data_IF_335155462792
#
_entry.id   IF_335155462792
#
_cell.length_a   1.000
_cell.length_b   1.000
_cell.length_c   1.000
_cell.angle_alpha   90.00
_cell.angle_beta   90.00
_cell.angle_gamma   90.00
#
_symmetry.space_group_name_H-M   'P 1'
#
loop_
_entity.id
_entity.type
_entity.pdbx_description
1 polymer ?
#
# COMPACT_ATOMS: atom_id res chain seq x y z
N UNK A 1 12.97 -13.96 -9.18
CA UNK A 1 11.62 -15.43 -8.29
C UNK A 1 12.37 -15.68 -7.27
N UNK A 2 13.86 -15.37 -7.06
CA UNK A 2 13.75 -15.29 -5.16
C UNK A 2 13.86 -15.06 -4.14
N UNK A 3 13.43 -13.65 -4.19
CA UNK A 3 12.80 -12.67 -3.01
C UNK A 3 11.25 -12.29 -3.14
N UNK A 4 10.44 -12.55 -4.16
CA UNK A 4 9.06 -12.08 -4.03
C UNK A 4 8.09 -13.07 -3.07
N UNK A 5 8.90 -14.28 -3.31
CA UNK A 5 8.78 -15.37 -2.13
C UNK A 5 9.20 -14.92 -0.70
N UNK A 6 9.93 -14.09 -0.37
CA UNK A 6 9.91 -13.32 1.02
C UNK A 6 8.88 -12.21 1.19
N UNK A 7 8.05 -11.87 0.50
CA UNK A 7 7.01 -11.11 0.98
C UNK A 7 5.77 -11.93 1.11
N UNK A 8 5.78 -12.74 -0.06
CA UNK A 8 4.60 -13.95 0.22
C UNK A 8 4.90 -15.02 1.91
N UNK A 9 6.25 -15.21 2.33
CA UNK A 9 6.21 -15.76 2.75
C UNK A 9 6.29 -14.85 4.70
N UNK A 10 6.70 -13.79 4.48
CA UNK A 10 6.71 -12.98 5.57
C UNK A 10 5.19 -12.70 6.05
N UNK A 11 3.94 -12.86 4.74
CA UNK A 11 2.74 -12.80 4.56
C UNK A 11 1.89 -14.35 5.57
N UNK A 12 2.70 -15.10 5.07
CA UNK A 12 2.26 -16.62 5.68
C UNK A 12 3.07 -16.94 6.83
N UNK A 13 4.22 -16.27 7.30
CA UNK A 13 4.46 -16.88 8.31
C UNK A 13 4.60 -16.19 9.62
N UNK A 14 3.93 -15.18 9.24
CA UNK A 14 3.39 -14.85 9.86
C UNK A 14 2.05 -15.28 10.76
N UNK A 15 1.25 -15.88 10.10
CA UNK A 15 0.81 -17.03 11.07
C UNK A 15 0.86 -18.09 11.96
N UNK A 16 1.66 -18.08 12.49
CA UNK A 16 2.42 -19.12 13.08
C UNK A 16 3.52 -18.65 14.26
N UNK A 17 4.10 -17.01 14.36
CA UNK A 17 4.85 -16.68 15.63
C UNK A 17 3.70 -15.93 16.62
N UNK A 18 3.68 -16.39 17.51
CA UNK A 18 2.41 -16.21 18.34
C UNK A 18 3.25 -15.28 20.14
N UNK A 19 2.57 -14.46 20.14
CA UNK A 19 3.49 -14.20 21.60
C UNK A 19 4.07 -12.82 21.56
N UNK A 20 3.45 -11.75 22.66
CA UNK A 20 4.71 -10.74 22.95
C UNK A 20 4.80 -9.63 22.24
N UNK A 21 4.12 -8.69 21.48
CA UNK A 21 4.12 -7.90 21.20
C UNK A 21 3.16 -6.84 21.95
N UNK A 22 3.57 -6.36 22.97
CA UNK A 22 2.57 -5.47 23.69
C UNK A 22 2.41 -4.07 23.56
N UNK A 23 1.30 -3.84 23.08
CA UNK A 23 0.56 -2.48 22.70
C UNK A 23 1.03 -1.42 22.98
N UNK A 24 1.33 -0.26 22.01
CA UNK A 24 1.42 1.19 22.26
C UNK A 24 0.59 1.82 21.17
N UNK A 25 -0.56 1.67 21.50
CA UNK A 25 -1.48 2.24 22.35
C UNK A 25 -1.03 4.05 22.16
N UNK A 26 -1.43 4.88 21.00
CA UNK A 26 -1.50 5.81 20.66
C UNK A 26 -2.71 5.85 19.02
N UNK A 27 -3.52 6.63 19.46
CA UNK A 27 -4.75 7.43 18.74
C UNK A 27 -3.97 7.93 18.30
N UNK A 28 -3.22 8.52 16.38
CA UNK A 28 -3.09 9.74 16.26
C UNK A 28 -4.53 9.88 15.44
N UNK A 29 -4.89 11.59 15.78
CA UNK A 29 -6.05 11.80 15.34
C UNK A 29 -5.75 12.24 13.53
N UNK A 30 -6.28 11.50 13.12
CA UNK A 30 -6.27 11.60 11.11
C UNK A 30 -5.79 13.03 11.05
N UNK A 31 -4.59 12.91 10.59
CA UNK A 31 -4.19 14.23 10.15
C UNK A 31 -5.23 14.79 9.01
N UNK A 32 -6.01 16.20 9.04
CA UNK A 32 -6.88 16.08 7.88
C UNK A 32 -6.22 16.31 6.83
N UNK A 33 -6.22 15.41 5.83
CA UNK A 33 -5.95 15.57 4.19
C UNK A 33 -5.99 16.82 3.95
N UNK A 34 -5.18 17.90 3.19
CA UNK A 34 -5.77 18.70 2.28
C UNK A 34 -6.10 18.43 1.62
N UNK A 35 -6.91 19.72 1.00
CA UNK A 35 -7.87 19.31 -0.40
C UNK A 35 -7.24 18.46 -1.52
N UNK A 36 -6.09 18.84 -1.97
CA UNK A 36 -5.08 18.48 -2.84
C UNK A 36 -4.73 16.89 -2.95
N UNK A 37 -4.83 16.51 -1.42
CA UNK A 37 -4.34 15.04 -1.01
C UNK A 37 -6.01 14.36 -0.97
N UNK A 38 -6.91 14.80 -0.59
CA UNK A 38 -8.37 14.18 -0.85
C UNK A 38 -8.52 13.98 -2.44
N UNK A 39 -8.16 14.68 -3.43
CA UNK A 39 -8.17 14.99 -4.91
C UNK A 39 -7.30 13.59 -5.57
N UNK A 40 -5.66 13.74 -4.92
CA UNK A 40 -4.85 12.74 -5.74
C UNK A 40 -5.85 10.98 -4.87
N UNK A 41 -6.40 11.11 -3.57
CA UNK A 41 -7.11 10.11 -2.53
C UNK A 41 -7.65 9.22 -3.66
N UNK A 42 -8.47 10.45 -3.91
CA UNK A 42 -9.96 10.18 -5.05
C UNK A 42 -9.81 9.64 -6.04
N UNK A 43 -8.68 10.34 -7.12
CA UNK A 43 -8.12 9.91 -8.31
C UNK A 43 -7.65 8.70 -8.57
N UNK A 44 -6.56 8.12 -7.22
CA UNK A 44 -6.32 6.70 -7.54
C UNK A 44 -7.25 5.86 -7.28
N UNK A 45 -8.03 6.13 -6.23
CA UNK A 45 -8.80 5.56 -5.77
C UNK A 45 -9.77 4.49 -6.89
N UNK A 46 -10.69 5.49 -8.01
CA UNK A 46 -11.09 5.64 -8.35
C UNK A 46 -10.34 4.47 -9.87
N UNK A 47 -9.20 4.56 -9.69
CA UNK A 47 -8.45 3.58 -10.80
C UNK A 47 -8.11 2.57 -10.22
N UNK A 48 -7.77 2.58 -8.73
CA UNK A 48 -8.10 0.96 -8.25
C UNK A 48 -9.14 -0.20 -8.52
N UNK A 49 -10.17 0.59 -8.52
CA UNK A 49 -11.91 0.15 -8.29
C UNK A 49 -11.78 -0.66 -9.49
N UNK A 50 -11.37 0.17 -10.68
CA UNK A 50 -11.20 -0.04 -12.50
C UNK A 50 -10.35 -1.12 -12.35
N UNK A 51 -9.42 -1.00 -12.27
CA UNK A 51 -8.26 -2.23 -12.27
C UNK A 51 -8.63 -3.58 -11.54
N UNK A 52 -8.80 -3.58 -10.06
CA UNK A 52 -9.80 -4.52 -9.51
C UNK A 52 -10.67 -4.83 -10.21
N UNK A 53 -11.75 -4.54 -10.72
CA UNK A 53 -12.75 -4.97 -10.48
C UNK A 53 -13.96 -4.59 -9.80
N UNK A 54 -14.17 -4.05 -9.24
CA UNK A 54 -14.04 -3.54 -7.81
C UNK A 54 -15.06 -2.33 -7.46
N UNK A 55 -16.15 -1.63 -7.02
CA UNK A 55 -16.22 -0.61 -5.96
C UNK A 55 -16.35 -0.58 -4.73
N UNK A 56 -14.87 -0.55 -3.77
CA UNK A 56 -14.70 0.02 -2.93
C UNK A 56 -14.64 1.38 -2.78
N UNK A 57 -15.12 1.62 -1.04
CA UNK A 57 -14.65 2.95 -0.54
C UNK A 57 -13.40 3.09 -0.13
N UNK A 58 -12.52 4.19 -0.13
CA UNK A 58 -11.12 4.40 0.44
C UNK A 58 -10.76 4.15 1.53
N UNK A 59 -10.59 2.63 2.25
CA UNK A 59 -10.28 2.31 3.59
C UNK A 59 -9.54 2.83 4.33
N UNK A 60 -10.26 3.35 5.23
CA UNK A 60 -9.82 4.38 6.67
C UNK A 60 -8.21 3.82 6.97
N UNK A 61 -8.72 2.41 7.26
CA UNK A 61 -7.30 1.59 8.12
C UNK A 61 -5.92 1.29 7.16
N UNK A 62 -6.61 0.63 6.16
CA UNK A 62 -5.17 1.31 4.77
C UNK A 62 -4.68 2.42 4.37
N UNK A 63 -6.09 3.46 4.24
CA UNK A 63 -5.44 4.99 4.69
C UNK A 63 -4.31 5.18 5.39
N UNK A 64 -4.95 4.77 6.53
CA UNK A 64 -3.79 5.52 8.17
C UNK A 64 -2.45 4.48 7.47
N UNK A 65 -2.53 3.77 7.22
CA UNK A 65 -1.23 2.79 6.96
C UNK A 65 -0.83 3.13 6.09
N UNK A 66 -0.94 3.63 4.64
CA UNK A 66 -0.13 4.36 3.97
C UNK A 66 0.18 5.73 4.56
N UNK A 67 -0.42 6.95 4.72
CA UNK A 67 -0.07 7.88 5.18
C UNK A 67 1.22 7.91 6.44
N UNK A 68 0.70 7.20 7.23
CA UNK A 68 1.87 6.64 8.40
C UNK A 68 3.15 6.23 7.55
N UNK A 69 3.13 4.96 7.08
CA UNK A 69 3.98 5.52 6.37
C UNK A 69 4.98 5.82 5.46
N UNK A 70 4.13 6.88 4.81
CA UNK A 70 5.03 7.71 4.13
C UNK A 70 5.59 8.78 4.44
N UNK A 71 4.71 8.89 5.90
CA UNK A 71 5.87 9.82 7.12
C UNK A 71 6.85 9.34 7.72
N UNK A 72 6.97 7.64 7.89
CA UNK A 72 7.76 7.15 8.18
C UNK A 72 9.04 6.97 7.29
N UNK A 73 8.97 6.92 6.31
CA UNK A 73 10.20 6.80 4.73
C UNK A 73 10.32 8.22 4.11
N UNK A 74 9.85 9.38 4.81
CA UNK A 74 9.77 10.41 4.26
C UNK A 74 11.28 11.00 4.45
N UNK A 75 12.37 11.02 5.41
CA UNK A 75 13.72 10.93 5.21
C UNK A 75 14.68 10.55 4.13
N UNK A 76 14.19 9.57 3.01
CA UNK A 76 14.61 9.29 1.86
C UNK A 76 14.01 9.65 0.71
N UNK A 77 14.73 9.88 -0.18
CA UNK A 77 13.82 10.22 -1.92
C UNK A 77 13.78 8.96 -2.38
N UNK A 78 14.36 7.89 -2.12
CA UNK A 78 14.48 6.28 -2.92
C UNK A 78 14.51 5.33 -1.77
N UNK A 79 13.37 4.37 -2.32
CA UNK A 79 13.25 3.38 -1.46
C UNK A 79 13.91 2.27 -2.22
N UNK A 80 13.84 0.96 -1.56
CA UNK A 80 14.64 -0.63 -2.36
C UNK A 80 13.43 -0.88 -1.69
N UNK A 81 13.66 -2.54 -2.66
CA UNK A 81 12.50 -3.89 -2.24
C UNK A 81 12.09 -3.80 -1.12
N UNK A 82 12.62 -3.81 -0.04
CA UNK A 82 12.03 -4.01 1.42
C UNK A 82 11.71 -2.90 1.99
N UNK A 83 11.64 -1.58 1.49
CA UNK A 83 10.89 -0.68 2.30
C UNK A 83 9.94 0.29 1.31
N UNK A 84 9.89 -0.28 0.09
CA UNK A 84 8.94 0.20 -0.50
C UNK A 84 7.22 -0.38 -0.39
N UNK A 85 7.60 -1.16 0.42
CA UNK A 85 6.10 -2.56 1.39
C UNK A 85 5.87 -1.44 2.38
N UNK A 86 4.89 -1.66 3.25
CA UNK A 86 4.73 -2.14 4.58
C UNK A 86 3.37 -2.83 4.71
N UNK A 87 3.45 -3.70 5.46
CA UNK A 87 2.73 -4.88 6.20
C UNK A 87 2.03 -4.27 7.24
N UNK A 88 0.66 -4.38 7.86
CA UNK A 88 0.25 -4.73 8.87
C UNK A 88 -0.79 -5.63 9.35
N UNK A 89 -0.02 -6.79 10.23
CA UNK A 89 -1.23 -7.98 10.77
C UNK A 89 -1.82 -7.64 11.55
N UNK A 90 -3.25 -7.12 11.24
CA UNK A 90 -4.40 -7.29 12.17
C UNK A 90 -5.29 -7.91 13.01
N UNK A 91 -4.51 -9.19 12.63
CA UNK A 91 -4.78 -10.94 13.43
C UNK A 91 -4.37 -11.70 12.75
N UNK A 92 -4.73 -12.80 12.97
CA UNK A 92 -4.44 -14.26 12.34
C UNK A 92 -4.57 -14.61 11.18
N UNK A 93 -5.20 -14.16 10.74
CA UNK A 93 -5.67 -14.05 9.61
C UNK A 93 -6.05 -13.40 8.45
N UNK A 94 -5.76 -11.37 8.77
CA UNK A 94 -5.81 -10.27 8.80
C UNK A 94 -4.97 -10.02 8.16
N UNK A 95 -4.51 -9.14 6.99
CA UNK A 95 -3.34 -8.25 7.08
C UNK A 95 -3.77 -7.37 6.19
N UNK A 96 -3.22 -6.28 6.31
CA UNK A 96 -3.18 -4.88 5.32
C UNK A 96 -1.82 -4.71 4.63
N UNK A 97 -1.90 -4.72 3.54
CA UNK A 97 -0.39 -4.51 2.92
C UNK A 97 -0.71 -3.08 1.79
N UNK A 98 0.18 -1.92 2.15
CA UNK A 98 0.63 -0.91 1.73
C UNK A 98 2.30 -0.83 0.41
N UNK A 99 2.14 -0.30 -0.87
CA UNK A 99 3.22 0.22 -1.67
C UNK A 99 2.99 1.70 -1.49
N UNK A 100 4.41 2.36 -1.68
CA UNK A 100 4.71 3.85 -1.90
C UNK A 100 5.22 3.66 -3.32
N UNK A 101 4.19 4.29 -3.86
CA UNK A 101 4.04 4.87 -5.43
C UNK A 101 5.80 5.34 -5.82
N UNK A 102 6.11 4.71 -7.12
CA UNK A 102 7.43 5.38 -7.85
C UNK A 102 7.06 5.69 -8.89
N UNK A 103 8.03 6.27 -9.05
CA UNK A 103 8.59 7.37 -10.47
C UNK A 103 9.17 6.50 -11.37
N UNK A 104 8.51 5.36 -12.19
CA UNK A 104 8.65 4.48 -13.12
C UNK A 104 9.85 4.93 -14.14
N UNK A 105 10.20 5.90 -14.54
CA UNK A 105 11.29 6.49 -15.06
C UNK A 105 12.69 6.72 -14.82
N UNK A 106 12.65 7.05 -13.33
CA UNK A 106 13.76 7.05 -12.40
C UNK A 106 13.76 5.86 -11.82
N UNK A 107 13.14 4.81 -11.68
CA UNK A 107 13.11 3.77 -11.14
C UNK A 107 13.77 2.68 -11.53
N UNK A 108 14.64 1.50 -11.07
CA UNK A 108 15.15 0.72 -11.43
C UNK A 108 14.38 -0.58 -10.55
N UNK A 109 15.41 -2.05 -10.85
CA UNK A 109 14.56 -3.06 -9.63
C UNK A 109 15.48 -2.96 -8.73
N UNK A 110 16.14 -1.72 -8.39
CA UNK A 110 16.75 -1.96 -6.74
C UNK A 110 16.53 -0.35 -6.27
N UNK A 111 16.10 0.28 -6.78
CA UNK A 111 15.86 1.56 -6.34
C UNK A 111 14.59 2.30 -7.06
N UNK A 112 13.71 2.53 -6.46
CA UNK A 112 12.38 3.13 -6.35
C UNK A 112 12.33 4.69 -5.90
N UNK A 113 12.66 5.42 -6.56
CA UNK A 113 12.16 6.65 -6.53
C UNK A 113 11.19 7.08 -6.42
N UNK A 114 10.42 7.48 -4.75
CA UNK A 114 9.22 8.12 -4.63
C UNK A 114 8.57 9.22 -5.76
N UNK A 115 7.49 8.54 -5.82
CA UNK A 115 6.59 9.24 -7.02
C UNK A 115 5.81 10.43 -6.49
N UNK A 116 5.31 11.67 -6.66
CA UNK A 116 5.34 12.62 -6.18
C UNK A 116 4.33 13.71 -6.83
N UNK A 117 3.46 14.38 -6.71
CA UNK A 117 2.58 15.50 -7.27
C UNK A 117 3.31 17.12 -6.86
N UNK A 118 3.54 18.06 -7.25
CA UNK A 118 3.24 19.44 -6.79
C UNK A 118 1.99 19.89 -7.19
N UNK A 119 0.86 20.76 -6.05
CA UNK A 119 -0.04 20.88 -6.40
C UNK A 119 -0.51 22.14 -7.06
N UNK A 120 0.59 22.83 -7.81
CA UNK A 120 0.73 24.13 -8.41
C UNK A 120 0.98 23.65 -9.88
N UNK A 121 1.60 22.69 -10.29
CA UNK A 121 1.84 22.29 -11.16
C UNK A 121 1.55 20.91 -11.58
N UNK A 122 0.02 20.41 -10.98
CA UNK A 122 -0.80 19.31 -11.44
C UNK A 122 -1.73 20.05 -11.55
N UNK A 123 -2.44 20.06 -12.75
CA UNK A 123 -3.83 20.38 -13.37
C UNK A 123 -4.98 19.10 -13.09
N UNK A 124 -4.75 18.14 -13.40
CA UNK A 124 -4.93 16.64 -13.49
C UNK A 124 -4.38 15.43 -12.31
N UNK A 125 -4.64 15.37 -11.60
CA UNK A 125 -4.04 13.96 -10.99
C UNK A 125 -4.56 12.65 -12.03
N UNK A 126 -3.24 12.11 -12.78
CA UNK A 126 -3.27 10.98 -13.28
C UNK A 126 -2.21 9.87 -12.54
N UNK A 127 -3.23 8.96 -11.96
CA UNK A 127 -2.23 7.95 -11.14
C UNK A 127 -1.71 6.65 -12.33
N UNK A 128 0.07 6.93 -12.09
CA UNK A 128 0.49 6.23 -12.60
C UNK A 128 0.00 4.40 -13.01
N UNK A 129 -0.20 3.96 -14.10
CA UNK A 129 -0.61 2.82 -14.54
C UNK A 129 0.47 1.51 -13.71
N UNK A 130 1.81 1.61 -14.49
CA UNK A 130 2.77 0.48 -13.75
C UNK A 130 2.36 0.64 -12.42
N UNK A 131 2.56 1.46 -11.15
CA UNK A 131 1.46 1.34 -10.09
C UNK A 131 0.59 0.29 -9.74
N UNK A 132 -0.54 0.91 -10.48
CA UNK A 132 -1.76 -0.06 -10.36
C UNK A 132 -1.30 -1.69 -10.71
N UNK A 133 -1.05 -1.61 -11.99
CA UNK A 133 -0.33 -2.74 -12.27
C UNK A 133 0.42 -3.45 -11.26
N UNK A 134 1.38 -3.23 -10.28
CA UNK A 134 2.67 -3.76 -9.55
C UNK A 134 1.26 -4.10 -8.55
N UNK A 135 0.32 -3.35 -7.87
CA UNK A 135 -0.14 -4.02 -6.51
C UNK A 135 -0.85 -5.20 -7.51
N UNK A 136 -2.05 -4.91 -8.43
CA UNK A 136 -2.60 -6.00 -8.75
C UNK A 136 -1.88 -7.24 -8.99
N UNK A 137 -0.90 -7.17 -9.68
CA UNK A 137 0.11 -8.40 -9.46
C UNK A 137 0.64 -9.05 -8.53
N UNK A 138 0.76 -7.84 -7.31
CA UNK A 138 0.80 -8.84 -6.26
C UNK A 138 -0.02 -9.31 -5.62
N UNK A 139 -1.51 -8.62 -5.29
CA UNK A 139 -2.46 -9.69 -5.17
C UNK A 139 -2.74 -10.71 -5.58
N UNK A 140 -2.32 -11.07 -7.22
CA UNK A 140 -2.64 -12.04 -8.03
C UNK A 140 -1.60 -13.20 -7.48
N UNK A 141 -0.14 -12.42 -6.82
CA UNK A 141 0.47 -13.78 -6.24
C UNK A 141 0.03 -14.00 -5.02
N UNK A 142 -0.12 -13.18 -4.67
CA UNK A 142 -0.66 -13.88 -2.91
C UNK A 142 -1.82 -14.51 -2.96
N UNK A 143 -3.06 -14.53 -4.00
CA UNK A 143 -3.92 -15.34 -4.36
C UNK A 143 -3.71 -17.02 -4.90
N UNK A 144 -2.63 -16.64 -5.82
CA UNK A 144 -1.90 -17.82 -6.43
C UNK A 144 -1.47 -18.36 -5.06
N UNK A 145 -0.48 -18.16 -4.13
CA UNK A 145 0.25 -19.10 -3.22
C UNK A 145 -0.75 -19.04 -2.39
N UNK A 146 -1.85 -18.36 -1.49
CA UNK A 146 -2.84 -19.26 -0.84
C UNK A 146 -3.13 -20.39 -1.70
N UNK A 147 -3.61 -20.30 -3.10
CA UNK A 147 -4.83 -21.70 -3.61
C UNK A 147 -3.32 -22.86 -3.43
N UNK A 148 -2.04 -22.57 -3.36
CA UNK A 148 -1.07 -23.71 -4.24
C UNK A 148 -0.92 -24.44 -2.52
N UNK A 149 -1.93 -23.68 -1.46
CA UNK A 149 -1.27 -24.31 0.10
C UNK A 149 -3.08 -24.59 0.22
N UNK A 150 -3.69 -25.23 -0.54
CA UNK A 150 -5.34 -25.15 -0.55
C UNK A 150 -5.62 -24.58 0.62
N UNK A 151 -5.83 -23.05 0.95
CA UNK A 151 -6.52 -21.83 1.39
C UNK A 151 -6.55 -20.55 0.44
N UNK A 152 -7.66 -19.99 0.83
CA UNK A 152 -8.72 -19.48 0.41
C UNK A 152 -8.25 -17.82 0.37
N UNK A 153 -8.24 -16.86 -0.01
CA UNK A 153 -7.90 -15.43 0.70
C UNK A 153 -8.88 -14.73 -0.38
N UNK A 154 -9.61 -13.60 0.75
CA UNK A 154 -10.00 -12.77 0.16
C UNK A 154 -9.48 -11.06 -0.01
N UNK A 155 -9.73 -10.39 -1.41
CA UNK A 155 -9.33 -9.24 -1.47
C UNK A 155 -10.83 -8.31 -0.54
N UNK A 156 -10.68 -7.88 0.79
CA UNK A 156 -11.52 -7.11 1.85
C UNK A 156 -11.54 -5.70 1.41
N UNK A 157 -10.52 -4.89 1.32
CA UNK A 157 -10.48 -3.53 0.92
C UNK A 157 -9.47 -2.78 0.29
N UNK A 158 -9.50 -2.16 -0.56
CA UNK A 158 -8.98 -1.16 -1.47
C UNK A 158 -8.77 0.20 -0.55
N UNK A 159 -7.35 0.67 -0.49
CA UNK A 159 -6.90 2.31 0.40
C UNK A 159 -6.26 2.80 -0.33
N UNK A 160 -6.11 4.31 -0.47
CA UNK A 160 -4.94 5.28 -1.17
C UNK A 160 -4.51 5.84 0.48
N UNK A 161 -3.19 6.05 0.70
CA UNK A 161 -3.31 7.81 1.46
C UNK A 161 -1.98 8.34 0.34
N UNK A 162 -2.60 9.82 0.39
CA UNK A 162 -2.03 10.73 0.30
C UNK A 162 -0.84 11.56 1.61
N UNK A 163 0.24 12.25 1.01
CA UNK A 163 0.67 12.67 2.30
C UNK A 163 1.93 13.97 1.31
N UNK A 164 1.73 15.05 2.26
CA UNK A 164 2.43 16.01 1.71
C UNK A 164 3.70 16.25 2.83
N UNK A 165 4.61 16.45 2.27
CA UNK A 165 6.23 16.74 3.02
C UNK A 165 6.90 18.01 2.04
N UNK A 166 7.10 18.69 2.71
CA UNK A 166 7.36 20.08 1.91
C UNK A 166 6.78 20.64 1.11
N UNK A 167 6.94 20.89 -0.22
CA UNK A 167 5.96 21.01 -1.48
C UNK A 167 5.53 19.31 -1.73
N UNK A 168 5.96 18.83 -1.65
CA UNK A 168 5.57 17.62 -2.55
C UNK A 168 4.41 16.72 -1.81
N UNK A 169 3.56 15.91 -2.80
CA UNK A 169 2.43 14.98 -1.86
C UNK A 169 2.71 13.88 -2.96
N UNK A 170 3.24 12.98 -1.88
CA UNK A 170 3.53 11.51 -2.11
C UNK A 170 2.08 10.65 -1.98
N UNK A 171 2.21 10.06 -2.49
CA UNK A 171 0.78 8.58 -2.85
C UNK A 171 1.25 6.95 -2.13
N UNK A 172 0.48 6.88 -1.09
CA UNK A 172 0.58 4.98 -1.29
C UNK A 172 -0.57 4.41 -1.51
N UNK A 173 -0.46 3.20 -1.76
CA UNK A 173 -1.75 2.53 -2.46
C UNK A 173 -1.29 1.23 -1.74
N UNK A 174 -3.00 0.13 -1.17
CA UNK A 174 -2.97 -1.03 -0.58
C UNK A 174 -4.09 -1.36 -0.60
N UNK A 175 -4.16 -2.79 -0.24
CA UNK A 175 -5.17 -3.78 -0.46
C UNK A 175 -4.96 -4.52 1.14
N UNK A 176 -6.37 -4.96 1.56
CA UNK A 176 -6.71 -5.46 2.64
C UNK A 176 -6.62 -7.32 2.19
N UNK A 177 -6.31 -8.02 3.06
CA UNK A 177 -6.13 -9.50 3.16
C UNK A 177 -7.09 -10.01 4.14
N UNK A 178 -7.66 -10.86 4.02
CA UNK A 178 -8.43 -11.97 4.74
C UNK A 178 -8.19 -13.61 4.32
N UNK A 179 -7.58 -14.53 5.14
CA UNK A 179 -7.44 -15.92 4.81
C UNK A 179 -8.88 -16.23 4.75
N UNK A 180 -8.88 -17.53 4.77
CA UNK A 180 -9.91 -18.75 5.08
C UNK A 180 -9.84 -19.22 5.95
N UNK A 181 -10.39 -20.04 7.19
CA UNK A 181 -9.86 -20.45 8.10
C UNK A 181 -10.27 -21.70 8.71
#
# INVERSE_FOLDING_TARGET
MKKMKRLVAVLLAGIMALAMLTACGGTPSTPGSSEFEKKVEQAYMAKLNETFGVNFDNDDAIKKLAVDYLQEVSGTETLNKDTLWKAEKLSANTVNEVMVCFDTAQSTNEKYVKFYYEADKAETITPDKMNLDVLKATWDVVKAAAASQNKEVELTALGVGAKTIGDKTYVAIGFGIKAAQ
#
